data_IF_779304373225
#
_entry.id   IF_779304373225
#
_cell.length_a   1.000
_cell.length_b   1.000
_cell.length_c   1.000
_cell.angle_alpha   90.00
_cell.angle_beta   90.00
_cell.angle_gamma   90.00
#
_symmetry.space_group_name_H-M   'P 1'
#
loop_
_entity.id
_entity.type
_entity.pdbx_description
1 polymer ?
#
# COMPACT_ATOMS: atom_id res chain seq x y z
N UNK A 1 25.93 0.15 -8.32
CA UNK A 1 24.50 0.17 -9.29
C UNK A 1 24.85 1.51 -10.02
N UNK A 2 24.51 1.36 -11.41
CA UNK A 2 24.66 2.52 -12.16
C UNK A 2 23.38 2.91 -12.63
N UNK A 3 23.31 4.68 -12.50
CA UNK A 3 21.87 5.51 -12.64
C UNK A 3 22.10 5.90 -14.18
N UNK A 4 21.74 5.79 -14.95
CA UNK A 4 21.54 6.40 -16.12
C UNK A 4 20.58 7.54 -16.47
N UNK A 5 20.62 8.94 -17.31
CA UNK A 5 19.85 9.46 -17.28
C UNK A 5 19.78 8.77 -19.41
N UNK A 6 18.16 8.90 -19.51
CA UNK A 6 17.58 8.23 -21.06
C UNK A 6 17.09 9.99 -21.69
N UNK A 7 17.59 10.33 -22.12
CA UNK A 7 16.92 11.56 -23.38
C UNK A 7 15.96 11.48 -23.58
N UNK A 8 14.85 11.92 -23.74
CA UNK A 8 13.56 11.90 -24.20
C UNK A 8 12.75 10.76 -23.64
N UNK A 9 13.19 9.90 -23.14
CA UNK A 9 12.73 8.72 -22.46
C UNK A 9 12.15 9.42 -21.55
N UNK A 10 13.15 10.32 -20.52
CA UNK A 10 12.52 11.11 -19.21
C UNK A 10 11.72 11.92 -19.48
N UNK A 11 11.09 12.36 -20.79
CA UNK A 11 10.26 13.18 -20.98
C UNK A 11 8.91 12.85 -20.79
N UNK A 12 8.60 11.72 -21.00
CA UNK A 12 7.11 11.10 -20.89
C UNK A 12 6.60 10.82 -19.31
N UNK A 13 5.45 11.73 -18.91
CA UNK A 13 4.80 11.59 -17.97
C UNK A 13 4.56 10.06 -17.51
N UNK A 14 4.73 10.04 -16.00
CA UNK A 14 3.72 9.04 -15.65
C UNK A 14 1.95 8.96 -15.37
N UNK A 15 1.87 7.50 -15.03
CA UNK A 15 -0.11 7.68 -15.62
C UNK A 15 -0.02 5.95 -14.83
N UNK A 16 -1.04 6.24 -13.79
CA UNK A 16 -1.60 4.81 -12.88
C UNK A 16 -2.08 3.68 -14.16
N UNK A 17 -2.42 4.47 -15.45
CA UNK A 17 -2.84 3.49 -16.44
C UNK A 17 -2.82 4.11 -17.79
N UNK A 18 -0.79 3.93 -17.90
CA UNK A 18 -0.78 4.31 -18.77
C UNK A 18 -0.84 3.59 -20.52
N UNK A 19 -1.07 4.77 -21.68
CA UNK A 19 -0.97 4.37 -22.66
C UNK A 19 0.26 3.74 -23.59
N UNK A 20 1.28 3.69 -22.96
CA UNK A 20 2.56 3.29 -23.68
C UNK A 20 3.23 2.14 -22.43
N UNK A 21 4.77 1.80 -23.09
CA UNK A 21 5.12 0.46 -22.52
C UNK A 21 6.54 1.30 -22.58
N UNK A 22 7.44 1.38 -21.34
CA UNK A 22 8.53 1.29 -22.24
C UNK A 22 9.93 0.01 -21.31
N UNK A 23 10.72 -0.41 -22.46
CA UNK A 23 11.83 -1.19 -22.45
C UNK A 23 13.01 -0.56 -22.47
N UNK A 24 14.33 -1.52 -21.73
CA UNK A 24 15.73 -1.28 -21.93
C UNK A 24 15.74 -2.35 -22.28
N UNK A 25 16.44 -1.96 -23.59
CA UNK A 25 17.26 -3.71 -24.40
C UNK A 25 18.81 -3.79 -23.61
N UNK A 26 19.15 -4.68 -23.74
CA UNK A 26 20.78 -5.60 -23.11
C UNK A 26 21.46 -4.71 -23.32
N UNK A 27 21.65 -3.87 -24.97
CA UNK A 27 22.68 -2.70 -25.26
C UNK A 27 22.34 -1.37 -25.51
N UNK A 28 21.23 -1.16 -24.22
CA UNK A 28 21.22 -0.21 -23.25
C UNK A 28 20.25 0.88 -24.30
N UNK A 29 19.32 0.46 -25.33
CA UNK A 29 18.34 0.56 -26.26
C UNK A 29 17.19 1.04 -25.34
N UNK A 30 16.07 2.15 -26.22
CA UNK A 30 15.42 2.65 -25.06
C UNK A 30 13.98 1.97 -26.13
N UNK A 31 12.94 1.72 -25.92
CA UNK A 31 12.15 0.90 -26.78
C UNK A 31 10.90 1.97 -25.98
N UNK A 32 9.71 2.07 -26.97
CA UNK A 32 8.77 2.91 -25.97
C UNK A 32 7.40 2.51 -27.26
N UNK A 33 6.30 1.73 -26.59
CA UNK A 33 5.82 0.84 -27.52
C UNK A 33 3.66 1.56 -26.59
N UNK A 34 3.28 1.88 -28.08
CA UNK A 34 2.10 2.25 -27.65
C UNK A 34 1.02 1.00 -27.23
N UNK A 35 0.55 1.19 -26.07
CA UNK A 35 -0.21 0.24 -25.92
C UNK A 35 -1.95 -0.15 -26.17
N UNK A 36 -2.17 1.05 -27.11
CA UNK A 36 -3.55 1.59 -27.89
C UNK A 36 -3.26 2.24 -28.64
N UNK A 37 -4.15 2.88 -29.74
CA UNK A 37 -3.96 4.13 -30.26
C UNK A 37 -4.12 5.14 -29.32
N UNK A 38 -3.08 6.16 -29.88
CA UNK A 38 -2.94 7.53 -28.95
C UNK A 38 -3.44 8.53 -29.81
N UNK A 39 -4.27 9.29 -29.33
CA UNK A 39 -4.90 10.30 -30.70
C UNK A 39 -3.32 11.30 -30.94
N UNK A 40 -4.10 12.16 -32.39
CA UNK A 40 -2.75 13.46 -32.34
C UNK A 40 -3.49 14.29 -31.01
N UNK A 41 -2.22 14.79 -30.41
CA UNK A 41 -2.37 16.01 -29.09
C UNK A 41 -2.62 15.07 -28.07
N UNK A 42 -2.99 13.78 -28.22
CA UNK A 42 -3.02 13.05 -26.63
C UNK A 42 -1.50 13.42 -25.85
N UNK A 43 -1.59 13.21 -24.62
CA UNK A 43 -0.01 12.49 -24.08
C UNK A 43 0.23 11.23 -24.11
N UNK A 44 1.72 10.94 -24.10
CA UNK A 44 2.33 9.52 -24.42
C UNK A 44 2.46 9.76 -22.67
N UNK A 45 2.22 8.68 -21.91
CA UNK A 45 2.30 8.00 -20.49
C UNK A 45 2.88 6.48 -20.08
N UNK A 46 4.16 6.30 -19.37
CA UNK A 46 4.27 5.67 -18.82
C UNK A 46 4.15 5.03 -17.56
N UNK A 47 3.96 3.69 -17.10
CA UNK A 47 4.35 3.31 -15.60
C UNK A 47 5.49 3.39 -15.23
N UNK A 48 5.78 4.06 -14.24
CA UNK A 48 7.22 4.42 -13.48
C UNK A 48 7.56 2.86 -13.03
N UNK A 49 6.86 2.87 -11.50
CA UNK A 49 6.70 1.78 -11.07
C UNK A 49 4.87 2.08 -9.72
N UNK A 50 4.90 0.84 -9.24
CA UNK A 50 3.84 0.82 -7.87
C UNK A 50 4.18 1.35 -6.75
N UNK A 51 4.13 3.04 -6.67
CA UNK A 51 5.11 3.83 -5.89
C UNK A 51 3.57 4.42 -4.35
N UNK A 52 3.56 4.49 -3.53
CA UNK A 52 2.74 5.32 -2.95
C UNK A 52 2.84 6.83 -3.23
N UNK A 53 1.81 7.68 -3.17
CA UNK A 53 1.90 9.43 -3.57
C UNK A 53 3.11 9.53 -2.30
N UNK A 54 3.14 9.11 -1.08
CA UNK A 54 4.38 9.61 -0.40
C UNK A 54 5.67 9.65 -1.38
N UNK A 55 5.93 8.67 -1.61
CA UNK A 55 7.29 8.58 -3.00
C UNK A 55 7.28 9.39 -3.70
N UNK A 56 5.86 9.08 -4.87
CA UNK A 56 5.93 10.06 -5.34
C UNK A 56 6.13 11.36 -5.51
N UNK A 57 5.71 12.48 -3.94
CA UNK A 57 5.88 13.43 -3.86
C UNK A 57 7.31 13.58 -3.36
N UNK A 58 7.80 13.43 -2.65
CA UNK A 58 9.41 13.28 -2.24
C UNK A 58 10.54 12.64 -3.17
N UNK A 59 10.51 11.80 -4.33
CA UNK A 59 11.02 11.82 -4.97
C UNK A 59 10.93 12.21 -6.84
N UNK A 60 9.67 12.89 -7.25
CA UNK A 60 9.33 13.18 -7.72
C UNK A 60 8.19 14.63 -8.07
N UNK A 61 7.83 15.10 -7.14
CA UNK A 61 7.59 16.21 -6.36
C UNK A 61 6.22 16.47 -7.34
N UNK A 62 5.31 15.46 -7.35
CA UNK A 62 4.20 15.17 -7.68
C UNK A 62 3.31 14.65 -7.22
N UNK A 63 1.69 14.37 -7.09
CA UNK A 63 0.39 13.11 -6.41
C UNK A 63 -0.16 13.28 -7.54
N UNK A 64 -0.35 11.91 -7.64
CA UNK A 64 -0.96 11.15 -8.64
C UNK A 64 -2.73 11.22 -7.85
N UNK A 65 -3.92 11.67 -8.74
CA UNK A 65 -5.05 11.60 -8.47
C UNK A 65 -5.95 10.18 -8.81
N UNK A 66 -6.79 10.03 -8.48
CA UNK A 66 -7.53 8.83 -9.07
C UNK A 66 -7.32 7.32 -8.32
N UNK A 67 -7.59 6.36 -9.09
CA UNK A 67 -7.92 4.86 -8.68
C UNK A 67 -5.66 4.06 -9.23
N UNK A 68 -5.64 3.41 -8.48
CA UNK A 68 -4.90 3.12 -8.79
C UNK A 68 -3.36 2.55 -7.60
N UNK A 69 -2.16 1.73 -7.45
CA UNK A 69 -0.83 1.74 -6.75
C UNK A 69 -0.73 2.84 -6.28
N UNK A 70 -0.70 4.48 -6.31
CA UNK A 70 -1.01 5.27 -5.52
C UNK A 70 -1.46 5.71 -4.27
N UNK A 71 -2.69 5.00 -4.42
CA UNK A 71 -3.36 5.07 -3.33
C UNK A 71 -3.08 3.76 -2.40
N UNK A 72 -1.54 4.38 -1.45
CA UNK A 72 -1.25 2.92 -0.90
C UNK A 72 -0.41 4.03 0.01
N UNK A 73 0.09 3.37 1.24
CA UNK A 73 0.96 3.72 2.06
C UNK A 73 1.90 2.96 3.02
N UNK A 74 3.12 3.12 3.33
CA UNK A 74 3.89 2.20 4.09
C UNK A 74 3.67 2.56 5.55
N UNK A 75 3.02 1.20 6.22
CA UNK A 75 2.77 1.92 7.69
C UNK A 75 3.99 1.09 8.62
N UNK A 76 4.80 1.84 9.13
CA UNK A 76 6.01 1.25 9.82
C UNK A 76 5.65 0.55 11.50
N UNK A 77 5.45 -0.48 11.45
CA UNK A 77 5.52 -1.22 12.67
C UNK A 77 6.48 -1.87 13.65
N UNK A 78 6.19 -1.58 14.83
CA UNK A 78 7.23 -2.26 15.58
C UNK A 78 6.48 -2.88 16.74
N UNK A 79 7.31 -3.80 16.59
CA UNK A 79 6.74 -4.96 18.09
C UNK A 79 7.49 -5.49 19.06
N UNK A 80 7.02 -4.96 20.00
CA UNK A 80 8.41 -4.98 21.01
C UNK A 80 9.01 -6.69 21.37
N UNK A 81 9.96 -6.86 21.82
CA UNK A 81 10.54 -8.05 22.29
C UNK A 81 9.74 -8.82 23.56
N UNK A 82 9.54 -9.79 23.26
CA UNK A 82 8.93 -10.99 24.73
C UNK A 82 9.85 -10.05 26.11
N UNK A 83 8.72 -10.15 26.96
CA UNK A 83 9.27 -10.24 28.23
C UNK A 83 10.60 -10.76 28.47
N UNK A 84 11.32 -10.16 29.14
CA UNK A 84 12.92 -10.57 29.60
C UNK A 84 13.47 -11.28 28.94
N UNK A 85 13.53 -10.78 27.55
CA UNK A 85 14.83 -10.43 26.62
C UNK A 85 15.14 -9.35 26.47
N UNK A 86 16.47 -9.16 26.09
CA UNK A 86 16.94 -7.80 26.10
C UNK A 86 17.32 -7.74 24.68
N UNK A 87 16.64 -8.57 23.53
CA UNK A 87 16.66 -8.61 22.14
C UNK A 87 15.68 -6.95 21.75
N UNK A 88 16.10 -6.78 20.40
CA UNK A 88 15.79 -5.58 19.54
C UNK A 88 14.65 -5.93 19.48
N UNK A 89 13.18 -5.48 19.34
CA UNK A 89 12.10 -5.69 19.28
C UNK A 89 11.80 -5.96 17.54
N UNK A 90 11.03 -6.81 16.95
CA UNK A 90 10.99 -6.32 15.96
C UNK A 90 10.46 -5.63 14.95
N UNK A 91 10.99 -4.87 13.68
CA UNK A 91 10.53 -3.70 12.90
C UNK A 91 10.15 -4.28 11.60
N UNK A 92 8.64 -3.70 10.78
CA UNK A 92 9.07 -4.15 9.72
C UNK A 92 7.85 -2.90 8.80
N UNK A 93 8.05 -2.52 7.55
CA UNK A 93 7.38 -1.53 6.69
C UNK A 93 5.78 -2.78 6.05
N UNK A 94 4.79 -2.19 6.63
CA UNK A 94 3.64 -3.30 5.60
C UNK A 94 3.12 -2.08 5.08
N UNK A 95 3.14 -2.26 3.84
CA UNK A 95 2.20 -1.96 2.58
C UNK A 95 0.51 -2.08 2.85
N UNK A 96 0.24 -0.92 2.98
CA UNK A 96 -1.10 -0.33 3.21
C UNK A 96 -1.92 0.15 1.45
N UNK A 97 -2.67 -0.88 0.95
CA UNK A 97 -3.42 -0.36 -0.37
C UNK A 97 -4.63 0.23 0.08
N UNK A 98 -5.33 0.99 -1.43
CA UNK A 98 -6.31 2.03 -0.53
C UNK A 98 -7.57 1.84 -0.14
N UNK A 99 -7.67 0.02 -0.02
CA UNK A 99 -9.13 -0.33 0.52
C UNK A 99 -8.29 -0.69 2.10
N UNK A 100 -7.56 -0.76 2.84
CA UNK A 100 -6.80 -1.07 3.75
C UNK A 100 -6.54 -2.59 4.03
N UNK A 101 -6.11 -3.11 2.86
CA UNK A 101 -5.50 -4.32 2.57
C UNK A 101 -4.29 -4.15 2.57
N UNK A 102 -3.42 -5.54 2.81
CA UNK A 102 -1.92 -5.89 3.01
C UNK A 102 -1.46 -6.15 1.61
N UNK A 103 -0.66 -5.62 1.01
CA UNK A 103 0.37 -6.02 -0.56
C UNK A 103 0.89 -7.40 0.07
N UNK A 104 1.97 -7.53 1.07
CA UNK A 104 3.01 -8.25 1.22
C UNK A 104 2.48 -9.05 2.69
N UNK A 105 1.41 -9.34 2.62
CA UNK A 105 0.77 -10.53 4.40
C UNK A 105 2.34 -11.16 4.86
N UNK A 106 3.41 -11.86 3.77
CA UNK A 106 4.33 -12.25 4.41
C UNK A 106 5.15 -11.83 5.59
N UNK A 107 5.00 -10.15 5.49
CA UNK A 107 5.94 -9.66 6.34
C UNK A 107 5.38 -9.54 7.84
N UNK A 108 4.59 -10.01 7.74
CA UNK A 108 3.98 -10.45 8.99
C UNK A 108 4.22 -11.97 10.01
N UNK A 109 4.75 -12.61 9.12
CA UNK A 109 4.84 -14.26 9.79
C UNK A 109 6.28 -14.40 11.22
N UNK A 110 7.00 -13.11 10.79
CA UNK A 110 7.73 -13.03 11.94
C UNK A 110 7.35 -12.60 13.10
N UNK A 111 6.45 -11.32 13.01
CA UNK A 111 5.50 -11.13 14.16
C UNK A 111 4.21 -12.04 14.52
N UNK A 112 4.42 -12.90 13.96
CA UNK A 112 3.21 -14.17 14.63
C UNK A 112 3.84 -15.28 14.99
N UNK A 113 5.38 -15.52 14.44
CA UNK A 113 6.04 -16.43 15.35
C UNK A 113 6.34 -15.53 16.61
N UNK A 114 7.18 -14.21 17.00
CA UNK A 114 7.03 -14.10 18.36
C UNK A 114 6.22 -13.62 19.15
N UNK A 115 4.89 -13.84 18.73
CA UNK A 115 3.51 -13.23 19.49
C UNK A 115 3.10 -14.69 20.06
N UNK A 116 3.25 -16.07 19.62
CA UNK A 116 3.08 -17.19 19.78
C UNK A 116 4.27 -17.88 20.85
N UNK A 117 5.21 -17.20 21.09
CA UNK A 117 6.48 -17.54 22.36
C UNK A 117 6.30 -16.92 23.46
N UNK A 118 5.54 -15.55 23.25
CA UNK A 118 5.21 -14.70 24.95
C UNK A 118 4.73 -15.11 25.45
N UNK A 119 2.98 -15.80 25.16
CA UNK A 119 2.05 -16.30 26.34
C UNK A 119 1.46 -17.02 25.36
N UNK A 120 0.98 -18.54 26.69
CA UNK A 120 0.28 -19.03 26.26
C UNK A 120 -1.17 -19.06 25.97
N UNK A 121 -1.90 -18.20 26.88
CA UNK A 121 -3.37 -17.72 26.71
C UNK A 121 -3.92 -16.75 25.72
N UNK A 122 -2.96 -15.90 25.37
CA UNK A 122 -3.50 -15.23 24.47
C UNK A 122 -3.08 -15.65 23.03
N UNK A 123 -4.02 -15.65 21.46
CA UNK A 123 -4.35 -15.95 20.22
C UNK A 123 -3.27 -14.78 20.19
N UNK A 124 -2.17 -15.75 19.46
CA UNK A 124 -0.68 -14.68 18.85
C UNK A 124 -1.23 -13.87 18.17
N UNK A 125 -1.86 -14.29 17.08
CA UNK A 125 -2.63 -13.40 16.11
C UNK A 125 -3.42 -11.97 16.22
N UNK A 126 -4.01 -12.02 18.09
CA UNK A 126 -5.16 -11.00 18.14
C UNK A 126 -3.77 -9.96 19.03
N UNK A 127 -2.83 -10.36 19.39
CA UNK A 127 -1.75 -9.31 19.66
C UNK A 127 -1.14 -8.67 18.58
N UNK A 128 -1.39 -9.59 17.44
CA UNK A 128 -0.41 -8.84 16.14
C UNK A 128 -1.39 -7.70 15.47
N UNK A 129 -2.76 -8.21 15.86
CA UNK A 129 -3.46 -7.16 15.24
C UNK A 129 -3.88 -6.25 16.14
N UNK A 130 -4.26 -6.24 17.43
CA UNK A 130 -4.07 -4.74 18.36
C UNK A 130 -2.51 -4.45 18.57
N UNK A 131 -1.54 -4.78 18.40
CA UNK A 131 -0.48 -4.04 17.97
C UNK A 131 -0.22 -2.69 16.55
N UNK A 132 -0.51 -3.71 15.80
CA UNK A 132 -1.06 -3.53 14.08
C UNK A 132 -2.11 -2.12 14.11
N UNK A 133 -3.20 -2.16 14.94
CA UNK A 133 -4.32 -1.38 15.08
C UNK A 133 -3.64 0.02 15.91
N UNK A 134 -2.67 -0.27 17.01
CA UNK A 134 -2.37 0.50 17.35
C UNK A 134 -1.59 1.53 16.99
N UNK A 135 -0.47 1.03 16.07
CA UNK A 135 0.18 1.62 14.97
C UNK A 135 -0.13 2.54 14.31
N UNK A 136 -1.76 2.25 13.86
CA UNK A 136 -2.62 2.76 12.63
C UNK A 136 -2.62 3.83 13.18
N UNK A 137 -3.69 3.75 14.66
CA UNK A 137 -4.09 4.59 15.25
C UNK A 137 -2.87 6.35 15.59
N UNK A 138 -1.97 5.71 15.51
CA UNK A 138 -0.83 6.53 15.88
C UNK A 138 -0.04 7.31 14.60
N UNK A 139 0.01 6.54 13.78
CA UNK A 139 0.42 7.33 11.96
C UNK A 139 -0.59 7.95 12.09
N UNK A 140 -2.34 7.76 11.86
CA UNK A 140 -3.33 7.99 11.23
C UNK A 140 -2.80 9.77 12.20
N UNK A 141 -3.26 10.22 13.61
CA UNK A 141 -2.98 11.28 13.83
C UNK A 141 -1.94 11.87 13.72
N UNK A 142 -0.74 11.27 13.19
CA UNK A 142 0.24 12.28 12.83
C UNK A 142 -0.15 12.72 11.13
N UNK A 143 -1.25 12.29 10.35
CA UNK A 143 -1.72 12.62 8.96
C UNK A 143 -2.29 13.75 9.06
N UNK A 144 -2.98 13.51 10.17
CA UNK A 144 -4.77 14.35 10.58
C UNK A 144 -3.80 15.84 11.04
N UNK A 145 -2.74 15.73 11.55
CA UNK A 145 -2.11 16.73 12.29
C UNK A 145 -1.37 17.67 10.91
N UNK A 146 -1.12 16.44 10.38
CA UNK A 146 0.02 17.07 9.41
C UNK A 146 -1.19 17.63 8.18
N UNK A 147 -2.27 17.96 7.69
CA UNK A 147 -3.53 17.77 7.12
C UNK A 147 -4.02 19.20 7.37
N UNK A 148 -4.45 19.22 8.76
CA UNK A 148 -5.06 20.29 9.60
C UNK A 148 -3.76 21.46 9.98
N UNK A 149 -2.32 21.37 9.74
CA UNK A 149 -1.52 22.57 10.11
C UNK A 149 -1.00 22.75 8.82
N UNK A 150 -0.92 21.85 7.48
CA UNK A 150 -0.13 22.78 5.93
C UNK A 150 -0.79 23.75 5.73
N UNK A 151 -0.74 24.69 4.79
CA UNK A 151 -1.55 25.34 3.80
C UNK A 151 -1.18 24.69 2.51
N UNK A 152 -0.12 23.64 2.11
CA UNK A 152 0.23 23.64 0.76
C UNK A 152 -1.00 22.45 0.81
N UNK A 153 -2.03 22.85 -0.50
CA UNK A 153 -2.73 21.52 -0.92
C UNK A 153 -2.36 20.19 -1.04
N UNK A 154 -1.47 20.23 -1.48
CA UNK A 154 -0.84 18.63 -1.84
C UNK A 154 -0.49 17.85 -0.49
N UNK A 155 -0.16 18.62 0.25
CA UNK A 155 -0.07 18.00 1.86
C UNK A 155 -1.19 17.58 2.62
N UNK A 156 -2.14 18.45 2.17
CA UNK A 156 -3.40 18.53 3.08
C UNK A 156 -4.23 17.02 2.36
N UNK A 157 -4.04 17.31 0.52
CA UNK A 157 -4.67 16.00 -0.16
C UNK A 157 -4.07 14.66 0.23
N UNK A 158 -2.16 14.40 0.47
CA UNK A 158 -1.68 13.38 1.26
C UNK A 158 -2.01 13.03 2.46
N UNK A 159 -2.03 13.89 3.17
CA UNK A 159 -2.67 13.47 4.74
C UNK A 159 -3.96 12.90 4.78
N UNK A 160 -5.24 13.44 4.12
CA UNK A 160 -6.22 12.83 3.86
C UNK A 160 -6.43 11.67 3.41
N UNK A 161 -5.81 11.49 2.26
CA UNK A 161 -5.51 10.13 1.76
C UNK A 161 -5.13 8.76 2.66
N UNK A 162 -3.72 9.76 3.62
CA UNK A 162 -3.30 8.57 4.45
C UNK A 162 -4.31 8.04 5.56
N UNK A 163 -5.22 9.60 5.59
CA UNK A 163 -5.77 8.52 6.90
C UNK A 163 -6.76 7.67 6.68
N UNK A 164 -7.72 7.64 5.30
CA UNK A 164 -8.44 7.40 4.59
C UNK A 164 -8.08 5.74 5.03
N UNK A 165 -6.73 5.65 3.86
CA UNK A 165 -6.37 4.07 4.21
C UNK A 165 -6.25 3.53 5.66
N UNK A 166 -6.06 4.54 6.55
CA UNK A 166 -5.76 3.91 7.96
C UNK A 166 -6.72 3.34 8.55
N UNK A 167 -8.16 4.34 7.90
CA UNK A 167 -9.18 4.26 8.80
C UNK A 167 -9.85 2.74 8.31
N UNK A 168 -9.95 2.95 6.50
CA UNK A 168 -10.12 1.12 6.09
C UNK A 168 -9.16 0.22 6.84
N UNK A 169 -7.98 0.01 7.02
CA UNK A 169 -7.54 -0.55 7.67
C UNK A 169 -7.95 -1.29 9.02
N UNK A 170 -8.21 -0.08 10.04
CA UNK A 170 -8.37 -0.35 11.46
C UNK A 170 -9.84 -0.82 11.64
N UNK A 171 -10.58 -0.01 10.84
CA UNK A 171 -11.85 -0.76 10.77
C UNK A 171 -12.32 -2.09 10.72
N UNK A 172 -11.59 -2.86 9.42
CA UNK A 172 -11.42 -4.22 9.33
C UNK A 172 -10.58 -5.03 10.51
N UNK A 173 -9.60 -4.17 10.91
CA UNK A 173 -8.77 -5.03 12.16
C UNK A 173 -9.77 -4.78 13.24
N UNK A 174 -10.54 -3.70 13.58
CA UNK A 174 -11.27 -4.19 14.75
C UNK A 174 -12.64 -4.78 14.66
N UNK A 175 -13.16 -4.88 13.31
CA UNK A 175 -14.20 -6.19 12.81
C UNK A 175 -13.59 -7.29 13.09
N UNK A 176 -12.30 -7.37 12.85
CA UNK A 176 -12.09 -8.82 13.07
C UNK A 176 -11.21 -8.85 14.74
N UNK A 177 -11.37 -8.08 15.09
CA UNK A 177 -10.69 -8.31 16.62
C UNK A 177 -11.65 -8.55 17.57
N UNK A 178 -12.99 -7.91 17.66
CA UNK A 178 -14.42 -7.95 18.01
C UNK A 178 -15.03 -9.37 17.92
N UNK A 179 -14.92 -10.22 16.85
CA UNK A 179 -15.25 -11.97 16.68
C UNK A 179 -13.72 -12.53 15.33
N UNK A 180 -12.81 -12.81 17.05
CA UNK A 180 -11.57 -13.43 15.61
C UNK A 180 -11.78 -15.14 15.61
N UNK A 181 -12.39 -15.96 15.99
CA UNK A 181 -13.01 -16.97 16.06
C UNK A 181 -12.94 -17.89 14.87
N UNK A 182 -13.70 -16.85 13.54
CA UNK A 182 -13.59 -17.67 12.15
C UNK A 182 -12.78 -17.67 11.56
N UNK A 183 -11.36 -16.34 11.19
CA UNK A 183 -11.39 -16.29 10.47
C UNK A 183 -9.98 -15.82 10.80
N UNK A 184 -8.76 -16.34 10.37
CA UNK A 184 -7.26 -15.71 10.68
C UNK A 184 -6.57 -14.41 10.33
N UNK A 185 -5.99 -13.40 10.80
CA UNK A 185 -5.53 -12.46 10.61
C UNK A 185 -4.73 -12.41 9.29
N UNK A 186 -4.23 -13.11 8.85
CA UNK A 186 -3.74 -12.75 7.03
C UNK A 186 -4.66 -13.45 6.30
N UNK A 187 -6.36 -13.66 6.16
CA UNK A 187 -7.12 -13.62 5.61
C UNK A 187 -7.85 -12.30 5.50
N UNK A 188 -8.00 -11.93 6.66
CA UNK A 188 -8.71 -10.18 6.77
C UNK A 188 -8.02 -9.41 5.71
N UNK A 189 -6.85 -9.53 6.45
CA UNK A 189 -5.93 -8.37 6.06
C UNK A 189 -5.67 -8.50 3.61
N UNK A 190 -6.34 -9.83 3.47
CA UNK A 190 -6.36 -9.83 2.22
C UNK A 190 -7.02 -8.73 1.38
N UNK A 191 -6.60 -8.55 0.19
CA UNK A 191 -7.52 -8.29 -0.67
C UNK A 191 -9.00 -9.20 -0.64
N UNK A 192 -10.39 -9.13 -0.78
CA UNK A 192 -11.38 -9.84 -0.85
C UNK A 192 -10.66 -10.08 -2.30
N UNK A 193 -11.19 -11.36 -2.47
CA UNK A 193 -11.40 -12.05 -4.09
C UNK A 193 -12.71 -10.49 -4.52
N UNK A 194 -12.36 -10.27 -5.77
CA UNK A 194 -12.99 -9.39 -6.21
C UNK A 194 -14.37 -9.91 -6.34
N UNK A 195 -15.72 -9.46 -6.24
CA UNK A 195 -16.81 -9.95 -6.26
C UNK A 195 -17.03 -10.74 -7.80
N UNK A 196 -17.13 -11.37 -7.66
CA UNK A 196 -17.04 -12.38 -9.53
C UNK A 196 -17.95 -11.85 -10.39
N UNK A 197 -18.30 -10.55 -10.95
CA UNK A 197 -19.13 -9.87 -11.75
C UNK A 197 -19.77 -10.73 -13.12
N UNK A 198 -19.29 -11.66 -13.16
CA UNK A 198 -19.31 -12.75 -13.95
C UNK A 198 -19.93 -14.15 -13.68
N UNK A 199 -21.28 -13.92 -13.06
CA UNK A 199 -22.65 -14.72 -12.74
C UNK A 199 -23.38 -13.72 -12.98
N UNK A 200 -24.22 -13.32 -14.74
CA UNK A 200 -25.15 -13.30 -14.91
C UNK A 200 -25.56 -13.04 -16.44
N UNK A 201 -26.83 -13.93 -16.53
CA UNK A 201 -27.64 -14.42 -17.58
C UNK A 201 -27.03 -14.85 -18.77
N UNK A 202 -26.91 -16.18 -18.40
CA UNK A 202 -27.75 -17.56 -19.75
C UNK A 202 -28.74 -17.86 -18.85
N UNK A 203 -29.74 -17.43 -19.24
CA UNK A 203 -31.56 -17.50 -19.32
C UNK A 203 -31.69 -18.52 -19.74
N UNK A 204 -32.25 -20.08 -19.15
CA UNK A 204 -33.16 -21.00 -19.92
C UNK A 204 -33.88 -20.29 -20.97
N UNK A 205 -33.77 -20.69 -22.17
CA UNK A 205 -35.14 -20.60 -22.98
C UNK A 205 -35.01 -22.11 -23.84
#
# INVERSE_FOLDING_TARGET
>A
MVRAVAPMFDMMNHAACPNAIGSIGVDGSVTVEARRAIGAGEEVTLFYDSMPNTKALLTYGFLLDGDGAHRSMDLLVQFPPPLGLESQGLRAEVHLLGDGSVANRVVLGPFLRQAKEGVPDVSGERRVGEMLLHCAHAERHSWEALAGTSKDERLVFLGSMCADILDKFSSRLQQWLDSPDDVALVAILSRAPAPDLSTDSDSEE
#
